data_IF_408700687710
#
_entry.id   IF_408700687710
#
_cell.length_a   1.000
_cell.length_b   1.000
_cell.length_c   1.000
_cell.angle_alpha   90.00
_cell.angle_beta   90.00
_cell.angle_gamma   90.00
#
_symmetry.space_group_name_H-M   'P 1'
#
loop_
_entity.id
_entity.type
_entity.pdbx_description
1 polymer ?
#
# COMPACT_ATOMS: atom_id res chain seq x y z
N UNK A 1 -29.04 10.02 2.55
CA UNK A 1 -28.86 11.05 1.78
C UNK A 1 -28.21 11.06 0.21
N UNK A 2 -28.96 10.96 -0.99
CA UNK A 2 -28.58 11.01 -2.23
C UNK A 2 -27.51 12.33 -2.72
N UNK A 3 -26.60 12.20 -3.47
CA UNK A 3 -25.67 13.08 -4.10
C UNK A 3 -25.44 13.14 -5.72
N UNK A 4 -24.89 14.05 -5.93
CA UNK A 4 -24.98 14.76 -7.47
C UNK A 4 -23.59 13.72 -7.69
N UNK A 5 -24.24 13.24 -8.98
CA UNK A 5 -23.97 12.25 -9.43
C UNK A 5 -23.67 10.47 -9.61
N UNK A 6 -24.70 10.46 -8.50
CA UNK A 6 -25.10 9.18 -8.32
C UNK A 6 -26.39 8.91 -9.53
N UNK A 7 -25.83 7.61 -9.67
CA UNK A 7 -26.64 6.78 -11.11
C UNK A 7 -27.43 5.84 -10.49
N UNK A 8 -28.69 5.48 -11.14
CA UNK A 8 -29.68 4.16 -10.58
C UNK A 8 -30.12 3.66 -11.78
N UNK A 9 -29.88 2.37 -11.47
CA UNK A 9 -30.77 1.10 -12.56
C UNK A 9 -31.96 1.11 -11.84
N UNK A 10 -32.90 1.17 -13.10
CA UNK A 10 -34.55 1.39 -12.70
C UNK A 10 -34.38 -0.29 -13.42
N UNK A 11 -35.87 -1.19 -13.13
CA UNK A 11 -36.59 -1.95 -13.45
C UNK A 11 -37.72 -2.71 -13.50
N UNK A 12 -38.55 -2.12 -14.20
CA UNK A 12 -40.20 -2.04 -14.09
C UNK A 12 -40.65 -3.65 -15.35
N UNK A 13 -41.77 -3.99 -14.47
CA UNK A 13 -42.44 -5.23 -15.47
C UNK A 13 -42.96 -4.80 -16.62
N UNK A 14 -43.63 -5.25 -17.22
CA UNK A 14 -44.31 -5.46 -18.93
C UNK A 14 -45.55 -4.15 -18.26
N UNK A 15 -46.43 -4.34 -16.96
CA UNK A 15 -47.33 -3.17 -16.48
C UNK A 15 -46.71 -1.77 -15.77
N UNK A 16 -45.28 -1.67 -16.22
CA UNK A 16 -44.91 -0.24 -15.89
C UNK A 16 -44.19 -0.41 -13.79
N UNK A 17 -44.68 -1.36 -13.46
CA UNK A 17 -44.68 -1.30 -11.57
C UNK A 17 -42.90 -1.25 -11.54
N UNK A 18 -42.53 -1.07 -10.33
CA UNK A 18 -40.87 -1.17 -10.13
C UNK A 18 -40.76 -2.75 -9.64
N UNK A 19 -39.68 -3.03 -10.39
CA UNK A 19 -39.45 -4.52 -9.76
C UNK A 19 -38.20 -4.34 -9.05
N UNK A 20 -37.21 -3.69 -9.25
CA UNK A 20 -35.77 -3.47 -8.80
C UNK A 20 -35.50 -2.23 -9.38
N UNK A 21 -34.43 -1.51 -8.61
CA UNK A 21 -33.76 -0.46 -8.36
C UNK A 21 -32.55 -0.65 -7.61
N UNK A 22 -31.61 -0.58 -8.59
CA UNK A 22 -30.33 -0.59 -8.24
C UNK A 22 -29.60 1.09 -7.77
N UNK A 23 -28.86 0.88 -6.56
CA UNK A 23 -28.04 2.21 -6.18
C UNK A 23 -26.90 2.09 -6.09
N UNK A 24 -26.45 2.17 -6.78
CA UNK A 24 -24.54 2.39 -6.95
C UNK A 24 -23.87 3.10 -6.07
N UNK A 25 -23.85 3.36 -4.62
CA UNK A 25 -22.54 3.85 -3.81
C UNK A 25 -21.33 4.87 -3.52
N UNK A 26 -20.58 3.34 -3.84
CA UNK A 26 -19.33 2.96 -3.62
C UNK A 26 -18.98 1.98 -4.72
N UNK A 27 -17.34 1.92 -5.48
CA UNK A 27 -17.10 1.84 -6.39
C UNK A 27 -17.36 -0.13 -5.57
N UNK A 28 -17.52 -0.48 -5.10
CA UNK A 28 -17.59 -2.20 -4.55
C UNK A 28 -18.93 -2.16 -3.60
N UNK A 29 -20.15 -1.34 -3.86
CA UNK A 29 -21.06 -1.74 -2.84
C UNK A 29 -22.00 -1.18 -3.65
N UNK A 30 -23.51 -1.72 -4.13
CA UNK A 30 -24.59 -1.24 -4.21
C UNK A 30 -25.74 -1.03 -3.25
N UNK A 31 -26.81 -0.67 -2.97
CA UNK A 31 -28.01 -0.61 -2.41
C UNK A 31 -28.56 -1.41 -3.64
N UNK A 32 -29.54 -2.40 -3.57
CA UNK A 32 -30.51 -3.21 -4.32
C UNK A 32 -31.71 -3.45 -3.55
N UNK A 33 -33.11 -2.20 -4.20
CA UNK A 33 -34.19 -2.66 -3.96
C UNK A 33 -35.17 -3.60 -4.55
N UNK A 34 -35.37 -4.52 -4.31
CA UNK A 34 -35.95 -5.50 -4.94
C UNK A 34 -37.58 -6.25 -4.38
N UNK A 35 -38.55 -6.23 -5.42
CA UNK A 35 -40.27 -6.59 -5.64
C UNK A 35 -39.76 -7.92 -4.98
N UNK A 36 -40.24 -8.16 -3.27
CA UNK A 36 -40.66 -9.49 -3.04
C UNK A 36 -42.04 -10.17 -2.79
N UNK A 37 -43.07 -10.61 -3.54
CA UNK A 37 -44.31 -10.07 -3.26
C UNK A 37 -45.01 -8.83 -3.45
N UNK A 38 -45.60 -8.69 -2.61
CA UNK A 38 -46.34 -7.40 -2.19
C UNK A 38 -45.65 -6.20 -0.99
N UNK A 39 -44.35 -6.51 -1.17
CA UNK A 39 -43.36 -5.86 -0.50
C UNK A 39 -41.76 -5.75 -1.39
N UNK A 40 -41.09 -4.44 -1.03
CA UNK A 40 -39.85 -4.66 -1.34
C UNK A 40 -38.51 -4.83 0.16
N UNK A 41 -37.87 -5.47 -0.17
CA UNK A 41 -36.74 -5.72 0.35
C UNK A 41 -35.26 -4.79 0.08
N UNK A 42 -34.61 -4.51 0.95
CA UNK A 42 -33.45 -3.75 0.46
C UNK A 42 -32.37 -4.98 1.03
N UNK A 43 -31.23 -5.12 0.11
CA UNK A 43 -29.87 -5.87 0.45
C UNK A 43 -29.02 -4.62 -0.02
N UNK A 44 -27.44 -5.13 0.78
CA UNK A 44 -26.36 -4.65 0.05
C UNK A 44 -26.08 -5.50 -0.93
N UNK A 45 -25.54 -5.31 -1.64
CA UNK A 45 -25.18 -6.37 -2.38
C UNK A 45 -23.08 -6.25 -3.02
N UNK A 46 -22.61 -6.64 -3.07
CA UNK A 46 -20.79 -6.47 -3.66
C UNK A 46 -21.59 -6.34 -5.10
N UNK A 47 -21.09 -5.75 -5.99
CA UNK A 47 -21.49 -6.03 -7.56
C UNK A 47 -19.81 -6.31 -8.04
N UNK A 48 -20.26 -7.34 -8.94
CA UNK A 48 -19.18 -8.00 -9.39
C UNK A 48 -18.17 -7.19 -10.90
N UNK A 49 -17.16 -6.36 -9.79
CA UNK A 49 -16.04 -5.71 -10.84
C UNK A 49 -15.62 -6.77 -11.64
N UNK A 50 -15.43 -6.53 -12.73
CA UNK A 50 -14.83 -7.31 -14.01
C UNK A 50 -13.57 -6.58 -13.61
N UNK A 51 -12.40 -7.33 -13.42
CA UNK A 51 -10.84 -6.58 -13.68
C UNK A 51 -10.40 -6.84 -14.72
N UNK A 52 -10.03 -6.20 -15.64
CA UNK A 52 -9.16 -5.96 -16.99
C UNK A 52 -7.95 -5.72 -17.06
N UNK A 53 -6.98 -5.99 -17.21
CA UNK A 53 -5.63 -5.71 -17.61
C UNK A 53 -5.33 -4.52 -18.48
N UNK A 54 -4.57 -3.64 -18.20
CA UNK A 54 -4.62 -3.02 -19.30
C UNK A 54 -3.22 -1.96 -18.85
N UNK A 55 -2.45 -1.34 -19.81
CA UNK A 55 -1.08 -1.16 -19.59
C UNK A 55 -1.20 0.12 -20.51
N UNK A 56 0.37 1.33 -20.01
CA UNK A 56 0.25 2.30 -20.41
C UNK A 56 1.67 2.56 -20.90
N UNK A 57 2.62 2.63 -22.02
CA UNK A 57 3.88 2.82 -22.83
C UNK A 57 4.55 4.26 -23.08
N UNK A 58 5.40 4.71 -22.58
CA UNK A 58 6.09 5.92 -23.19
C UNK A 58 6.83 6.28 -22.81
N UNK A 59 7.62 7.07 -23.94
CA UNK A 59 8.67 8.02 -23.17
C UNK A 59 8.52 8.97 -22.45
N UNK A 60 9.39 9.46 -21.60
CA UNK A 60 9.64 11.35 -21.04
C UNK A 60 10.37 11.67 -21.58
N UNK A 61 9.68 12.79 -21.61
CA UNK A 61 9.40 13.93 -22.50
C UNK A 61 10.07 15.27 -22.03
N UNK A 62 8.93 15.76 -21.24
CA UNK A 62 9.17 16.74 -20.13
C UNK A 62 9.69 16.56 -18.34
N UNK A 63 8.54 15.56 -18.02
CA UNK A 63 8.72 15.14 -16.80
C UNK A 63 8.05 13.74 -16.78
N UNK A 64 8.40 12.55 -16.00
CA UNK A 64 7.62 11.17 -15.77
C UNK A 64 6.22 11.79 -14.97
N UNK A 65 5.61 12.54 -14.20
CA UNK A 65 4.27 12.74 -14.11
C UNK A 65 3.40 13.43 -14.98
N UNK A 66 4.08 14.56 -16.01
CA UNK A 66 3.84 15.09 -16.94
C UNK A 66 3.17 14.41 -18.33
N UNK A 67 3.97 13.18 -18.44
CA UNK A 67 4.03 11.98 -19.10
C UNK A 67 3.70 10.95 -19.09
N UNK A 68 3.21 10.92 -18.14
CA UNK A 68 2.53 9.74 -17.77
C UNK A 68 1.30 10.14 -17.24
N UNK A 69 0.72 11.15 -17.22
CA UNK A 69 -0.68 11.61 -17.37
C UNK A 69 -1.45 11.73 -18.85
N UNK A 70 -0.49 11.93 -19.79
CA UNK A 70 -0.73 12.71 -20.91
C UNK A 70 -0.83 10.88 -21.93
N UNK A 71 0.04 10.14 -21.42
CA UNK A 71 -0.47 8.68 -21.90
C UNK A 71 -1.49 8.01 -21.24
N UNK A 72 -2.22 8.64 -20.29
CA UNK A 72 -3.58 7.75 -19.50
C UNK A 72 -3.29 7.18 -18.50
N UNK A 73 -2.31 7.61 -17.19
CA UNK A 73 -2.17 7.34 -16.13
C UNK A 73 -2.89 8.04 -15.15
N UNK A 74 -3.94 7.55 -14.44
CA UNK A 74 -4.81 8.49 -13.85
C UNK A 74 -3.81 8.95 -12.69
N UNK A 75 -4.27 9.80 -11.78
CA UNK A 75 -3.49 10.12 -10.45
C UNK A 75 -3.69 9.43 -9.33
N UNK A 76 -4.81 8.14 -9.49
CA UNK A 76 -4.72 6.64 -8.64
C UNK A 76 -3.35 6.13 -8.59
N UNK A 77 -3.41 5.78 -9.80
CA UNK A 77 -1.82 4.80 -10.56
C UNK A 77 -1.10 5.36 -10.34
N UNK A 78 -0.70 6.69 -10.12
CA UNK A 78 0.28 7.60 -10.23
C UNK A 78 0.63 7.88 -8.66
N UNK A 79 -0.27 8.00 -8.10
CA UNK A 79 0.20 7.91 -6.38
C UNK A 79 0.41 6.50 -6.00
N UNK A 80 0.05 5.33 -6.26
CA UNK A 80 -0.16 3.95 -6.41
C UNK A 80 1.47 3.98 -6.46
N UNK A 81 1.56 4.17 -7.80
CA UNK A 81 3.27 3.99 -8.38
C UNK A 81 4.62 4.69 -7.44
N UNK A 82 4.08 5.68 -6.74
CA UNK A 82 5.03 6.89 -5.83
C UNK A 82 4.90 5.95 -4.83
N UNK A 83 3.95 5.17 -3.96
CA UNK A 83 3.90 4.23 -2.83
C UNK A 83 4.74 3.01 -3.22
N UNK A 84 4.73 2.20 -3.99
CA UNK A 84 5.81 1.11 -4.29
C UNK A 84 7.01 1.54 -4.64
N UNK A 85 7.64 2.48 -5.70
CA UNK A 85 8.89 2.61 -6.05
C UNK A 85 9.26 3.88 -4.85
N UNK A 86 8.78 4.74 -4.45
CA UNK A 86 9.54 6.05 -3.83
C UNK A 86 10.50 5.47 -3.18
N UNK A 87 10.65 4.35 -2.44
CA UNK A 87 11.82 4.54 -1.19
C UNK A 87 13.13 3.77 -1.97
N UNK A 88 12.80 3.36 -3.16
CA UNK A 88 13.95 2.82 -3.66
C UNK A 88 14.22 3.98 -4.87
N UNK A 89 13.66 4.48 -5.52
CA UNK A 89 13.50 5.38 -7.13
C UNK A 89 12.97 7.04 -6.58
N UNK A 90 13.17 7.70 -7.23
CA UNK A 90 12.85 9.25 -7.32
C UNK A 90 12.18 9.30 -8.56
N UNK A 91 10.81 9.11 -9.14
CA UNK A 91 10.23 8.89 -10.15
C UNK A 91 10.15 10.78 -10.72
N UNK A 92 10.34 11.53 -10.30
CA UNK A 92 10.97 12.83 -11.03
C UNK A 92 12.42 12.96 -11.21
N UNK A 93 13.17 12.92 -10.31
CA UNK A 93 14.80 13.07 -10.85
C UNK A 93 15.76 11.91 -11.13
N UNK A 94 15.03 10.82 -10.96
CA UNK A 94 15.31 9.55 -11.43
C UNK A 94 14.94 8.96 -12.97
N UNK A 95 13.75 9.58 -13.51
CA UNK A 95 13.72 9.07 -14.69
C UNK A 95 13.60 11.07 -15.69
N UNK A 96 14.61 11.16 -16.28
CA UNK A 96 15.11 12.23 -16.88
C UNK A 96 14.51 11.97 -18.74
N UNK A 97 14.28 13.14 -19.53
CA UNK A 97 13.61 12.94 -20.90
C UNK A 97 14.79 11.91 -21.53
N UNK A 98 14.09 10.68 -22.48
CA UNK A 98 14.51 9.70 -22.76
C UNK A 98 14.47 8.71 -21.81
N UNK A 99 14.08 8.56 -21.22
CA UNK A 99 13.81 7.32 -20.12
C UNK A 99 12.38 6.55 -20.46
N UNK A 100 12.05 5.39 -20.95
CA UNK A 100 10.74 4.86 -21.16
C UNK A 100 10.56 4.39 -19.74
N UNK A 101 9.15 4.46 -19.78
CA UNK A 101 8.33 3.71 -18.95
C UNK A 101 7.32 2.60 -19.41
N UNK A 102 6.90 1.53 -18.80
CA UNK A 102 5.75 0.62 -19.22
C UNK A 102 4.91 0.15 -17.70
N UNK A 103 3.50 0.49 -17.38
CA UNK A 103 2.89 0.23 -16.25
C UNK A 103 1.80 -0.37 -16.56
N UNK A 104 1.98 -2.04 -15.84
CA UNK A 104 0.63 -2.34 -16.37
C UNK A 104 -0.07 -2.14 -15.08
N UNK A 105 -1.61 -2.34 -15.27
CA UNK A 105 -2.38 -2.05 -14.05
C UNK A 105 -3.87 -2.54 -14.55
N UNK A 106 -4.94 -3.05 -13.92
CA UNK A 106 -6.11 -3.31 -13.49
C UNK A 106 -6.90 -2.12 -14.28
N UNK A 107 -8.11 -2.43 -14.78
CA UNK A 107 -8.78 -1.16 -15.12
C UNK A 107 -10.58 -2.01 -14.61
N UNK A 108 -10.85 -1.33 -13.50
CA UNK A 108 -12.24 -1.92 -13.02
C UNK A 108 -13.72 -1.40 -13.90
N UNK A 109 -14.09 -2.52 -14.16
CA UNK A 109 -15.70 -2.59 -15.18
C UNK A 109 -16.56 -2.91 -14.35
N UNK A 110 -18.06 -2.02 -14.41
CA UNK A 110 -18.81 -2.62 -13.90
C UNK A 110 -20.53 -2.30 -14.99
N UNK A 111 -20.65 -3.66 -15.37
CA UNK A 111 -21.75 -3.74 -16.34
C UNK A 111 -21.13 -3.42 -18.04
N UNK A 112 -19.97 -3.23 -18.02
CA UNK A 112 -19.38 -3.09 -19.27
C UNK A 112 -18.47 -1.80 -19.43
N UNK A 113 -19.15 -0.78 -18.76
CA UNK A 113 -18.29 0.47 -18.55
C UNK A 113 -17.30 0.58 -17.37
N UNK A 114 -16.03 1.15 -17.72
CA UNK A 114 -14.90 1.42 -16.69
C UNK A 114 -14.86 2.06 -15.75
N UNK A 115 -15.31 1.87 -14.90
CA UNK A 115 -15.74 2.63 -13.55
C UNK A 115 -14.25 3.18 -12.17
N UNK A 116 -13.51 2.86 -12.88
CA UNK A 116 -11.72 3.44 -12.53
C UNK A 116 -10.58 2.37 -12.83
N UNK A 117 -9.77 2.88 -11.86
CA UNK A 117 -8.57 2.07 -12.32
C UNK A 117 -8.45 1.29 -11.18
N UNK A 118 -8.10 -0.06 -10.74
CA UNK A 118 -7.67 -1.07 -10.06
C UNK A 118 -5.81 -0.78 -9.52
N UNK A 119 -5.67 -2.10 -9.25
CA UNK A 119 -4.23 -2.54 -8.95
C UNK A 119 -3.02 -2.61 -9.74
N UNK A 120 -1.57 -1.71 -9.62
CA UNK A 120 -0.67 -2.06 -10.14
C UNK A 120 -0.01 -3.23 -10.57
N UNK A 121 -0.31 -3.94 -11.46
CA UNK A 121 -0.16 -5.06 -11.68
C UNK A 121 1.48 -5.60 -11.85
N UNK A 122 2.37 -4.56 -12.61
CA UNK A 122 3.66 -4.82 -13.30
C UNK A 122 4.17 -3.42 -13.27
N UNK A 123 5.83 -2.80 -12.96
CA UNK A 123 6.16 -1.65 -13.48
C UNK A 123 7.76 -2.05 -14.06
N UNK A 124 7.78 -1.38 -15.26
CA UNK A 124 9.14 -1.53 -16.20
C UNK A 124 9.42 -0.20 -16.33
N UNK A 125 10.94 0.21 -15.90
CA UNK A 125 11.38 1.78 -15.71
C UNK A 125 13.10 1.84 -16.48
N UNK A 126 13.07 2.24 -17.43
CA UNK A 126 13.90 2.25 -18.58
C UNK A 126 15.10 3.24 -18.42
N UNK A 127 16.25 3.59 -17.64
CA UNK A 127 17.00 4.96 -18.02
C UNK A 127 18.38 4.57 -18.53
N UNK A 128 18.36 4.87 -19.65
CA UNK A 128 19.74 4.45 -20.75
C UNK A 128 19.72 2.69 -20.64
N UNK A 129 20.68 1.98 -20.02
CA UNK A 129 21.31 1.28 -19.33
C UNK A 129 20.64 0.58 -18.36
N UNK A 130 19.91 1.41 -17.42
CA UNK A 130 19.57 0.81 -16.01
C UNK A 130 17.84 0.46 -16.41
N UNK A 131 17.51 -0.53 -16.35
CA UNK A 131 16.16 -1.12 -15.94
C UNK A 131 16.03 -1.58 -14.42
N UNK A 132 14.99 -0.78 -13.91
CA UNK A 132 14.16 -0.94 -12.95
C UNK A 132 12.48 -1.82 -12.98
N UNK A 133 12.10 -2.88 -12.50
CA UNK A 133 11.40 -3.72 -12.78
C UNK A 133 10.80 -4.13 -11.36
N UNK A 134 9.39 -4.22 -11.76
CA UNK A 134 8.67 -4.76 -10.30
C UNK A 134 7.60 -5.56 -10.84
N UNK A 135 7.14 -6.59 -9.74
CA UNK A 135 5.90 -7.52 -10.16
C UNK A 135 5.11 -7.41 -9.36
N UNK A 136 3.64 -7.35 -9.15
CA UNK A 136 3.10 -7.27 -8.04
C UNK A 136 2.87 -8.89 -8.00
N UNK A 137 2.54 -9.83 -6.72
CA UNK A 137 2.16 -11.01 -6.76
C UNK A 137 0.87 -10.96 -5.35
N UNK A 138 -0.39 -11.42 -5.57
CA UNK A 138 -0.97 -11.51 -4.39
C UNK A 138 -0.61 -12.98 -4.04
N UNK A 139 -0.97 -12.55 -2.64
CA UNK A 139 -0.50 -14.35 -1.60
C UNK A 139 -1.75 -15.07 -1.72
N UNK A 140 -1.98 -16.00 -1.09
CA UNK A 140 -3.06 -17.19 -0.89
C UNK A 140 -4.15 -16.19 0.22
N UNK A 141 -3.89 -15.03 0.81
CA UNK A 141 -4.86 -14.04 1.48
C UNK A 141 -5.73 -13.29 0.65
N UNK A 142 -4.81 -12.67 -0.59
CA UNK A 142 -5.40 -12.11 -1.33
C UNK A 142 -4.77 -10.46 -0.86
N UNK A 143 -3.36 -10.71 -0.14
CA UNK A 143 -2.74 -8.94 -0.34
C UNK A 143 -1.93 -8.96 -1.61
N UNK A 144 -2.04 -7.92 -1.96
CA UNK A 144 -0.97 -7.59 -3.10
C UNK A 144 0.51 -7.09 -2.83
N UNK A 145 1.18 -7.35 -2.90
CA UNK A 145 2.75 -7.23 -2.38
C UNK A 145 4.05 -6.99 -3.99
N UNK A 146 4.78 -5.94 -3.57
CA UNK A 146 5.24 -6.00 -4.77
C UNK A 146 7.06 -6.36 -4.42
N UNK A 147 7.32 -6.87 -5.80
CA UNK A 147 8.80 -7.53 -6.05
C UNK A 147 9.61 -7.14 -6.99
N UNK A 148 10.89 -7.17 -6.97
CA UNK A 148 11.92 -7.20 -8.37
C UNK A 148 11.48 -8.84 -8.90
N UNK A 149 11.87 -8.66 -10.08
CA UNK A 149 11.89 -9.73 -11.30
C UNK A 149 12.59 -11.05 -9.89
N UNK A 150 13.75 -10.79 -9.33
CA UNK A 150 14.43 -12.18 -8.65
C UNK A 150 14.01 -12.27 -6.85
N UNK A 151 12.62 -12.02 -7.05
CA UNK A 151 11.78 -12.14 -5.80
C UNK A 151 12.32 -11.30 -4.71
N UNK A 152 13.10 -10.09 -4.69
CA UNK A 152 13.00 -9.42 -3.47
C UNK A 152 12.05 -8.43 -3.17
N UNK A 153 11.78 -8.27 -1.89
CA UNK A 153 10.43 -7.15 -1.65
C UNK A 153 10.72 -6.09 -1.41
N UNK A 154 10.08 -5.07 -2.25
CA UNK A 154 10.04 -3.54 -1.94
C UNK A 154 9.76 -3.09 -0.75
N UNK A 155 9.23 -3.64 -0.02
CA UNK A 155 8.92 -3.14 1.09
C UNK A 155 10.19 -3.01 2.19
N UNK A 156 10.05 -1.94 3.02
CA UNK A 156 11.90 -1.66 3.48
C UNK A 156 11.76 -3.01 4.50
N UNK A 157 12.67 -3.62 5.30
CA UNK A 157 12.69 -4.44 5.99
C UNK A 157 12.02 -4.63 7.38
N UNK A 158 11.84 -3.27 7.86
CA UNK A 158 12.41 -2.61 9.27
C UNK A 158 11.66 -1.01 8.78
N UNK A 159 11.15 -0.76 10.23
CA UNK A 159 10.20 0.51 10.07
C UNK A 159 11.46 0.75 10.49
N UNK A 160 11.47 2.69 10.42
CA UNK A 160 12.77 3.20 11.14
C UNK A 160 12.82 3.42 12.97
N UNK A 161 12.02 3.35 13.25
CA UNK A 161 11.32 3.84 14.70
C UNK A 161 9.96 2.75 14.86
N UNK A 162 10.07 2.02 16.41
CA UNK A 162 9.15 0.74 16.81
C UNK A 162 8.14 1.75 17.25
N UNK A 163 8.08 3.13 17.72
CA UNK A 163 7.23 4.13 18.52
C UNK A 163 7.29 5.74 18.23
N UNK A 164 6.43 5.86 18.34
CA UNK A 164 6.34 7.65 18.41
C UNK A 164 6.96 7.80 19.55
N UNK A 165 7.87 9.01 19.16
CA UNK A 165 8.95 9.89 20.55
C UNK A 165 9.06 11.17 20.47
N UNK A 166 9.66 11.71 21.19
CA UNK A 166 9.49 13.41 21.55
C UNK A 166 10.99 13.43 20.97
N UNK A 167 12.00 12.69 21.29
CA UNK A 167 13.56 12.71 20.95
C UNK A 167 14.25 11.22 21.31
N UNK A 168 15.23 10.99 20.78
CA UNK A 168 16.16 10.33 21.00
C UNK A 168 16.96 10.71 22.17
N UNK A 169 16.72 10.37 23.46
CA UNK A 169 17.74 10.39 24.66
C UNK A 169 19.14 10.26 24.64
N UNK A 170 19.01 8.57 23.99
CA UNK A 170 20.79 7.91 24.13
C UNK A 170 20.88 7.59 22.46
N UNK A 171 21.70 7.53 21.83
CA UNK A 171 21.80 6.81 20.85
C UNK A 171 22.91 5.62 20.92
N UNK A 172 22.81 4.61 19.68
CA UNK A 172 23.67 3.51 20.05
C UNK A 172 25.38 3.91 19.80
N UNK A 173 26.53 3.19 20.42
CA UNK A 173 27.10 3.96 20.79
C UNK A 173 28.53 2.89 21.66
N UNK A 174 29.25 1.79 20.56
CA UNK A 174 29.91 0.76 21.73
C UNK A 174 30.79 1.00 22.29
N UNK A 175 31.38 2.63 22.35
CA UNK A 175 32.63 3.33 22.65
C UNK A 175 31.84 4.22 23.81
N UNK A 176 30.85 4.16 24.32
CA UNK A 176 30.51 5.27 25.16
C UNK A 176 31.26 4.93 26.50
N UNK A 177 31.45 6.21 27.32
CA UNK A 177 32.12 6.16 28.29
C UNK A 177 31.09 6.25 29.31
N UNK A 178 31.21 5.81 30.69
CA UNK A 178 30.21 5.66 31.75
C UNK A 178 30.88 7.43 32.21
N UNK A 179 30.08 8.33 32.70
CA UNK A 179 30.39 9.52 32.90
C UNK A 179 30.79 9.47 34.69
N UNK A 180 30.64 8.59 35.33
CA UNK A 180 30.57 8.49 36.67
C UNK A 180 32.27 7.99 36.76
N UNK A 181 32.08 6.52 35.88
CA UNK A 181 33.21 5.32 36.60
C UNK A 181 34.47 5.66 35.86
N UNK A 182 34.64 6.25 34.31
CA UNK A 182 35.44 6.75 33.08
C UNK A 182 35.20 5.36 32.52
N UNK A 183 34.85 4.27 32.39
CA UNK A 183 35.53 3.13 32.28
C UNK A 183 34.18 2.94 31.02
N UNK A 184 34.53 2.35 29.91
CA UNK A 184 33.59 2.03 28.61
C UNK A 184 32.42 1.16 29.02
N UNK A 185 31.55 1.12 28.74
CA UNK A 185 29.86 1.02 28.73
C UNK A 185 29.14 1.14 27.67
N UNK A 186 29.28 -0.02 26.33
CA UNK A 186 28.52 0.42 25.36
C UNK A 186 27.13 0.48 25.64
N UNK A 187 26.94 1.39 24.66
CA UNK A 187 24.99 1.41 24.52
C UNK A 187 24.79 0.49 23.44
N UNK A 188 24.17 -0.71 23.57
CA UNK A 188 23.74 -1.42 22.00
C UNK A 188 22.17 -1.22 21.49
N UNK A 189 21.94 -0.22 22.14
CA UNK A 189 20.20 -0.10 21.98
C UNK A 189 20.45 1.68 21.58
N UNK A 190 18.92 2.41 20.79
CA UNK A 190 18.53 3.08 21.21
C UNK A 190 17.48 3.54 21.80
N UNK A 191 17.64 4.72 23.14
CA UNK A 191 16.88 5.42 23.64
C UNK A 191 16.12 6.39 23.25
N UNK A 192 14.60 6.18 23.30
CA UNK A 192 13.55 6.56 22.68
C UNK A 192 12.87 6.93 23.71
N UNK A 193 12.90 8.35 23.52
CA UNK A 193 11.77 9.10 25.02
C UNK A 193 10.43 8.97 24.47
N UNK A 194 9.73 8.66 25.14
CA UNK A 194 7.91 8.60 24.79
C UNK A 194 7.60 8.49 26.50
N UNK A 195 6.01 9.30 26.48
CA UNK A 195 5.00 8.98 27.64
C UNK A 195 4.94 7.57 27.64
N UNK A 196 4.33 7.27 29.24
CA UNK A 196 4.42 5.44 29.62
C UNK A 196 3.04 5.71 28.41
N UNK A 197 3.15 4.04 28.27
CA UNK A 197 1.83 3.43 27.76
C UNK A 197 1.81 3.72 26.13
N UNK A 198 2.56 4.43 25.60
CA UNK A 198 2.87 4.93 23.88
C UNK A 198 2.55 3.55 23.13
N UNK A 199 1.81 3.24 22.53
CA UNK A 199 2.33 2.02 21.35
C UNK A 199 3.57 1.71 21.23
N UNK A 200 3.89 0.58 21.18
CA UNK A 200 5.26 0.30 20.30
C UNK A 200 4.83 -1.03 19.53
N UNK A 201 5.25 -0.76 18.06
CA UNK A 201 5.05 -1.56 16.94
C UNK A 201 6.59 -2.43 16.91
N UNK A 202 6.45 -3.97 16.12
CA UNK A 202 7.09 -4.41 15.41
C UNK A 202 7.86 -3.58 14.32
N UNK A 203 9.52 -3.73 14.58
CA UNK A 203 9.46 -2.60 12.95
C UNK A 203 9.47 -3.21 11.86
N UNK A 204 9.64 -4.42 11.74
CA UNK A 204 9.65 -5.62 11.07
C UNK A 204 8.43 -6.97 11.17
N UNK A 205 8.29 -7.65 9.92
CA UNK A 205 7.82 -8.99 9.75
C UNK A 205 9.15 -10.19 10.94
N UNK A 206 8.11 -10.69 11.88
CA UNK A 206 9.34 -11.54 12.55
C UNK A 206 8.38 -12.57 13.31
N UNK A 207 8.87 -13.33 14.19
CA UNK A 207 8.53 -14.45 15.05
C UNK A 207 9.22 -14.14 16.18
N UNK A 208 7.89 -14.04 17.54
CA UNK A 208 8.27 -13.84 18.90
C UNK A 208 9.09 -15.01 19.07
N UNK A 209 10.21 -14.80 19.53
CA UNK A 209 11.12 -15.54 20.24
C UNK A 209 10.87 -15.77 21.52
N UNK A 210 11.01 -14.12 22.43
CA UNK A 210 11.06 -14.36 23.82
C UNK A 210 10.23 -12.96 24.43
N UNK A 211 9.37 -13.20 25.56
CA UNK A 211 8.67 -12.68 26.23
C UNK A 211 8.94 -13.07 27.97
N UNK A 212 8.96 -11.36 28.47
CA UNK A 212 9.21 -11.70 29.46
C UNK A 212 10.40 -10.56 30.29
N UNK A 213 10.71 -10.68 31.40
CA UNK A 213 11.59 -9.83 32.07
C UNK A 213 12.92 -10.26 31.86
N UNK A 214 14.11 -9.18 31.73
CA UNK A 214 15.30 -9.41 31.20
C UNK A 214 16.10 -8.76 32.08
N UNK A 215 17.08 -9.04 32.52
CA UNK A 215 17.74 -8.05 33.83
C UNK A 215 18.50 -7.06 33.19
N UNK A 216 18.27 -5.63 33.77
CA UNK A 216 18.72 -4.58 32.85
C UNK A 216 17.75 -3.78 31.69
N UNK A 217 16.68 -4.83 31.21
CA UNK A 217 15.99 -4.28 30.05
C UNK A 217 14.46 -4.05 30.99
N UNK A 218 14.49 -4.64 31.71
CA UNK A 218 12.87 -4.54 32.63
C UNK A 218 11.90 -5.71 31.44
N UNK A 219 10.94 -5.54 31.18
CA UNK A 219 9.55 -5.60 30.23
C UNK A 219 10.52 -6.16 28.62
N UNK A 220 10.41 -7.03 28.21
CA UNK A 220 11.06 -7.09 27.01
C UNK A 220 10.49 -8.23 26.44
N UNK A 221 10.53 -7.72 24.77
CA UNK A 221 9.98 -8.48 23.88
C UNK A 221 10.60 -8.64 22.82
N UNK A 222 11.59 -10.31 22.07
CA UNK A 222 12.33 -9.91 21.29
C UNK A 222 11.69 -10.59 19.92
N UNK A 223 11.98 -10.05 19.01
CA UNK A 223 11.68 -10.69 17.33
C UNK A 223 12.71 -10.89 17.05
N UNK A 224 12.81 -12.19 16.18
CA UNK A 224 13.23 -12.52 15.01
C UNK A 224 13.00 -12.50 14.09
N UNK A 225 13.40 -12.15 13.00
CA UNK A 225 12.99 -11.19 11.57
C UNK A 225 13.69 -12.17 10.52
N UNK A 226 14.29 -13.23 10.92
CA UNK A 226 15.36 -14.14 9.93
C UNK A 226 16.25 -13.48 9.31
N UNK A 227 17.53 -14.35 8.58
CA UNK A 227 18.83 -14.01 8.22
C UNK A 227 19.31 -13.29 9.07
N UNK A 228 19.47 -13.54 10.45
CA UNK A 228 20.28 -13.10 11.65
C UNK A 228 20.02 -12.05 12.08
N UNK A 229 18.68 -11.44 11.86
CA UNK A 229 18.42 -10.06 12.88
C UNK A 229 17.32 -9.83 13.51
N UNK A 230 17.51 -9.99 14.92
CA UNK A 230 16.73 -9.70 15.71
C UNK A 230 16.75 -8.17 16.40
N UNK A 231 15.08 -7.99 17.09
CA UNK A 231 15.12 -7.02 17.65
C UNK A 231 14.41 -6.65 18.98
#
# INVERSE_FOLDING_TARGET
>A
LLKPGETFKIRTDDGGELVELVRTSQRDSALRLFREGDHFKVGKFRHFIEKRPSFVAATVRRSFPADARAAGLSEHLLKQLQGIVGKRLDLSTDLQPGASFTILFEEDFFSGEKIGDGDILAIDLVQQDRQFRVVGFRDSSGELRYYTPQGESLRPAFLRYPVRFDKISSRFNLSRRHPLLGVRRPHKGVDLAAPAGTPIRAVGDGVVQDVGWQSGYGKTIVLDHGRGYTT
#
